data_IF_626606265099
#
_entry.id   IF_626606265099
#
_cell.length_a   1.000
_cell.length_b   1.000
_cell.length_c   1.000
_cell.angle_alpha   90.00
_cell.angle_beta   90.00
_cell.angle_gamma   90.00
#
_symmetry.space_group_name_H-M   'P 1'
#
loop_
_entity.id
_entity.type
_entity.pdbx_description
1 polymer ?
#
# COMPACT_ATOMS: atom_id res chain seq x y z
N UNK A 1 -23.07 -10.58 2.35
CA UNK A 1 -21.90 -11.30 2.87
C UNK A 1 -20.61 -10.69 1.48
N UNK A 2 -21.31 -11.69 0.58
CA UNK A 2 -20.70 -11.63 -1.06
C UNK A 2 -20.07 -10.59 -1.04
N UNK A 3 -21.10 -9.53 -1.39
CA UNK A 3 -21.09 -7.82 -2.00
C UNK A 3 -19.88 -7.05 -0.99
N UNK A 4 -20.14 -7.45 0.20
CA UNK A 4 -18.93 -6.91 1.01
C UNK A 4 -17.15 -7.74 1.32
N UNK A 5 -17.47 -9.00 0.87
CA UNK A 5 -16.24 -9.50 0.53
C UNK A 5 -15.44 -8.52 -0.89
N UNK A 6 -16.11 -8.53 -1.89
CA UNK A 6 -16.00 -7.76 -3.11
C UNK A 6 -15.60 -6.57 -3.32
N UNK A 7 -16.43 -5.83 -2.23
CA UNK A 7 -16.15 -4.30 -2.11
C UNK A 7 -14.57 -4.59 -1.21
N UNK A 8 -14.48 -5.38 0.00
CA UNK A 8 -13.09 -5.58 0.70
C UNK A 8 -11.88 -5.62 -0.58
N UNK A 9 -12.29 -6.54 -1.11
CA UNK A 9 -11.07 -6.61 -2.11
C UNK A 9 -11.04 -5.85 -3.55
N UNK A 10 -12.34 -4.55 -3.60
CA UNK A 10 -11.63 -3.58 -4.36
C UNK A 10 -10.79 -3.00 -3.80
N UNK A 11 -10.95 -3.02 -2.28
CA UNK A 11 -10.09 -1.54 -1.90
C UNK A 11 -9.10 -2.06 -1.72
N UNK A 12 -8.78 -3.26 -0.79
CA UNK A 12 -7.43 -3.84 -0.78
C UNK A 12 -6.35 -3.58 -2.33
N UNK A 13 -7.46 -3.95 -3.57
CA UNK A 13 -6.65 -3.97 -5.10
C UNK A 13 -5.83 -2.70 -5.31
N UNK A 14 -7.12 -1.50 -5.19
CA UNK A 14 -7.00 -0.19 -4.95
C UNK A 14 -6.05 0.39 -4.64
N UNK A 15 -5.89 0.25 -3.61
CA UNK A 15 -5.10 1.20 -2.75
C UNK A 15 -3.53 0.16 -2.49
N UNK A 16 -3.12 -1.34 -3.18
CA UNK A 16 -2.03 -2.22 -3.34
C UNK A 16 -1.99 -1.33 -4.84
N UNK A 17 -2.44 -1.19 -5.88
CA UNK A 17 -2.00 -0.17 -7.07
C UNK A 17 -1.38 1.31 -6.84
N UNK A 18 -2.55 1.98 -5.74
CA UNK A 18 -1.85 3.47 -5.48
C UNK A 18 -0.54 3.21 -4.77
N UNK A 19 -0.05 2.00 -4.16
CA UNK A 19 0.90 2.13 -3.69
C UNK A 19 2.30 1.70 -4.93
N UNK A 20 1.69 1.27 -5.54
CA UNK A 20 2.89 0.81 -6.90
C UNK A 20 2.96 1.72 -7.42
N UNK A 21 2.09 2.30 -7.79
CA UNK A 21 1.93 3.51 -8.75
C UNK A 21 2.86 4.83 -8.13
N UNK A 22 2.21 5.12 -6.90
CA UNK A 22 3.28 5.69 -5.87
C UNK A 22 4.83 5.48 -6.14
N UNK A 23 5.41 4.54 -5.94
CA UNK A 23 6.95 3.84 -5.87
C UNK A 23 7.17 4.43 -7.63
N UNK A 24 6.58 3.61 -8.35
CA UNK A 24 6.97 4.18 -9.95
C UNK A 24 6.76 5.43 -9.94
N UNK A 25 6.26 6.78 -9.29
CA UNK A 25 6.42 7.94 -9.53
C UNK A 25 7.55 8.41 -9.23
N UNK A 26 8.38 7.69 -7.93
CA UNK A 26 9.51 7.84 -7.51
C UNK A 26 10.34 8.01 -8.50
N UNK A 27 10.52 7.52 -9.28
CA UNK A 27 11.45 6.90 -10.74
C UNK A 27 11.52 8.57 -11.40
N UNK A 28 10.22 9.19 -11.49
CA UNK A 28 9.73 10.15 -12.21
C UNK A 28 9.59 11.60 -11.25
N UNK A 29 10.53 12.53 -11.11
CA UNK A 29 10.38 13.29 -10.08
C UNK A 29 9.59 14.78 -10.18
N UNK A 30 9.70 14.68 -11.93
CA UNK A 30 8.18 15.80 -11.84
C UNK A 30 6.53 15.16 -12.16
N UNK A 31 6.50 13.84 -11.96
CA UNK A 31 5.37 13.32 -11.87
C UNK A 31 4.73 13.29 -10.44
N UNK A 32 5.93 12.88 -9.82
CA UNK A 32 5.84 13.21 -8.24
C UNK A 32 4.96 14.23 -7.57
N UNK A 33 5.72 15.38 -8.38
CA UNK A 33 5.73 17.08 -7.70
C UNK A 33 4.39 17.27 -8.74
N UNK A 34 3.55 16.59 -9.49
CA UNK A 34 2.13 16.91 -9.99
C UNK A 34 1.09 17.14 -8.77
N UNK A 35 0.09 17.95 -8.77
CA UNK A 35 -1.10 17.53 -8.62
C UNK A 35 -1.51 16.06 -7.73
N UNK A 36 -1.88 15.21 -9.12
CA UNK A 36 -1.80 13.84 -9.07
C UNK A 36 -1.12 13.34 -7.83
N UNK A 37 0.57 13.39 -8.10
CA UNK A 37 1.15 12.60 -7.19
C UNK A 37 1.59 13.00 -5.94
N UNK A 38 1.11 14.27 -5.63
CA UNK A 38 1.04 15.38 -4.40
C UNK A 38 -0.36 14.55 -3.47
N UNK A 39 -1.50 14.39 -4.38
CA UNK A 39 -2.64 13.16 -4.00
C UNK A 39 -2.31 12.08 -3.55
N UNK A 40 -1.67 11.57 -4.26
CA UNK A 40 -1.39 10.05 -4.24
C UNK A 40 -0.39 9.84 -3.16
N UNK A 41 0.84 10.81 -3.17
CA UNK A 41 1.24 10.68 -1.81
C UNK A 41 0.85 10.96 -0.57
N UNK A 42 -0.37 11.99 -0.28
CA UNK A 42 -1.18 12.04 1.22
C UNK A 42 -1.98 10.83 1.35
N UNK A 43 -2.48 10.22 0.36
CA UNK A 43 -3.10 8.78 0.48
C UNK A 43 -2.28 7.92 1.27
N UNK A 44 -0.77 7.14 0.36
CA UNK A 44 -0.03 6.28 1.04
C UNK A 44 0.98 6.79 1.88
N UNK A 45 1.32 8.07 1.70
CA UNK A 45 2.72 8.01 3.05
C UNK A 45 2.08 7.89 4.04
N UNK A 46 1.19 8.11 4.95
CA UNK A 46 0.50 7.28 6.54
C UNK A 46 0.81 5.96 6.24
N UNK A 47 0.91 5.24 5.03
CA UNK A 47 0.68 3.90 5.66
C UNK A 47 2.39 3.41 5.60
N UNK A 48 3.14 3.99 4.52
CA UNK A 48 4.37 3.72 3.91
C UNK A 48 5.54 4.26 5.26
N UNK A 49 5.28 5.57 5.86
CA UNK A 49 5.96 6.37 6.79
C UNK A 49 6.48 5.43 8.11
N UNK A 50 5.76 5.01 8.61
CA UNK A 50 6.51 3.49 9.78
C UNK A 50 7.41 2.60 8.97
N UNK A 51 7.11 2.32 7.87
CA UNK A 51 7.99 1.20 7.09
C UNK A 51 9.39 1.85 6.34
N UNK A 52 9.38 2.94 6.34
CA UNK A 52 10.67 3.66 5.89
C UNK A 52 11.39 3.92 7.50
N UNK A 53 10.75 4.37 8.92
CA UNK A 53 11.31 4.24 9.83
C UNK A 53 11.90 3.18 10.32
N UNK A 54 11.43 2.25 10.13
CA UNK A 54 12.00 0.87 10.46
C UNK A 54 12.72 0.16 9.62
N UNK A 55 12.65 0.63 8.29
CA UNK A 55 13.86 -0.22 7.44
C UNK A 55 14.42 1.15 6.72
N UNK A 56 15.32 1.74 6.92
CA UNK A 56 16.10 2.87 6.23
C UNK A 56 16.91 2.00 4.54
N UNK A 57 16.87 3.48 4.15
CA UNK A 57 17.16 2.77 2.36
C UNK A 57 18.36 2.46 2.12
N UNK A 58 18.49 0.67 1.60
CA UNK A 58 19.82 0.11 1.38
C UNK A 58 20.84 1.24 0.51
N UNK A 59 21.94 1.59 0.76
CA UNK A 59 23.18 2.43 0.21
C UNK A 59 22.65 3.99 -0.37
N UNK A 60 21.52 4.24 0.47
CA UNK A 60 20.67 5.78 0.28
C UNK A 60 20.06 5.99 -1.20
N UNK A 61 19.95 4.93 -1.77
CA UNK A 61 19.71 4.90 -3.23
C UNK A 61 17.99 3.97 -3.38
N UNK A 62 18.09 2.66 -2.74
CA UNK A 62 17.08 2.06 -2.90
C UNK A 62 15.87 1.87 -1.27
N UNK A 63 14.85 1.87 -1.81
CA UNK A 63 13.98 2.19 -0.97
C UNK A 63 13.44 0.62 -0.79
N UNK A 64 13.40 -0.18 -0.31
CA UNK A 64 12.98 -1.39 -0.01
C UNK A 64 11.63 -1.64 1.14
N UNK A 65 11.89 -0.03 1.61
CA UNK A 65 10.36 0.04 2.40
C UNK A 65 9.24 -0.75 2.05
N UNK A 66 8.59 -0.05 0.96
CA UNK A 66 7.21 -0.33 0.05
C UNK A 66 7.18 -1.71 -0.45
N UNK A 67 8.32 -2.59 -0.44
CA UNK A 67 7.68 -4.01 -0.85
C UNK A 67 8.02 -4.63 0.39
N UNK A 68 7.91 -3.75 1.61
CA UNK A 68 7.47 -4.81 2.72
C UNK A 68 6.12 -4.32 3.43
N UNK A 69 5.92 -2.99 2.80
CA UNK A 69 4.80 -2.72 3.10
C UNK A 69 3.62 -2.91 1.99
N UNK A 70 3.89 -3.60 1.12
CA UNK A 70 2.91 -4.28 0.37
C UNK A 70 2.74 -5.66 0.56
N UNK A 71 4.07 -6.54 1.39
CA UNK A 71 3.92 -8.06 2.09
C UNK A 71 2.78 -7.75 3.50
N UNK A 72 3.40 -6.83 3.89
CA UNK A 72 2.36 -6.21 5.78
C UNK A 72 0.63 -6.20 5.09
N UNK A 73 0.40 -5.83 3.97
CA UNK A 73 -0.84 -5.18 3.36
C UNK A 73 -1.22 -6.25 3.16
N UNK A 74 -0.64 -7.16 2.13
CA UNK A 74 -1.20 -8.85 1.42
C UNK A 74 -1.66 -9.77 3.00
N UNK A 75 -0.47 -9.28 4.07
CA UNK A 75 -0.92 -10.15 5.06
C UNK A 75 -2.26 -10.04 5.78
N UNK A 76 -2.33 -8.39 6.27
CA UNK A 76 -2.95 -7.83 7.04
C UNK A 76 -5.05 -7.94 6.51
N UNK A 77 -5.01 -8.00 5.05
CA UNK A 77 -6.01 -8.32 4.30
C UNK A 77 -6.42 -9.76 4.07
N UNK A 78 -5.39 -10.54 4.25
CA UNK A 78 -5.45 -11.86 4.46
C UNK A 78 -6.20 -12.99 5.59
N UNK A 79 -5.31 -12.22 6.46
CA UNK A 79 -5.63 -12.35 7.91
C UNK A 79 -7.12 -11.93 8.15
N UNK A 80 -7.44 -10.37 7.92
CA UNK A 80 -8.86 -9.71 8.16
C UNK A 80 -10.14 -10.77 7.36
N UNK A 81 -10.05 -11.38 5.99
CA UNK A 81 -10.18 -11.84 5.26
C UNK A 81 -11.09 -13.44 6.40
N UNK A 82 -9.90 -13.69 6.45
CA UNK A 82 -9.71 -15.12 7.14
C UNK A 82 -10.70 -14.94 8.53
N UNK A 83 -10.68 -13.89 9.59
CA UNK A 83 -11.54 -13.71 11.07
C UNK A 83 -12.75 -13.48 10.12
N UNK A 84 -12.85 -12.89 8.92
CA UNK A 84 -14.52 -12.47 9.02
C UNK A 84 -15.18 -13.79 7.92
N UNK A 85 -14.42 -14.63 7.60
CA UNK A 85 -15.28 -16.14 7.29
C UNK A 85 -15.32 -16.98 8.60
N UNK A 86 -14.05 -16.66 9.63
CA UNK A 86 -14.28 -17.80 10.46
C UNK A 86 -15.71 -17.23 11.44
N UNK A 87 -16.07 -16.16 11.32
CA UNK A 87 -17.07 -15.61 11.92
C UNK A 87 -18.87 -15.63 11.37
N UNK A 88 -19.00 -16.41 10.32
CA UNK A 88 -19.79 -16.51 9.36
C UNK A 88 -20.62 -18.10 9.15
N UNK A 89 -19.11 -18.55 9.43
CA UNK A 89 -18.90 -20.18 9.84
C UNK A 89 -18.74 -20.95 10.88
#
# INVERSE_FOLDING_TARGET
>A
METAFAVLNALYRIYTYMIIIYILLSWLPSARESSFGQILARLVEPYLAPFRRFIPPIMGAIDISPIVALFVLQLAFSGLIFLLRSLIY
#
